data_IF_875690851468
#
_entry.id   IF_875690851468
#
_cell.length_a   1.000
_cell.length_b   1.000
_cell.length_c   1.000
_cell.angle_alpha   90.00
_cell.angle_beta   90.00
_cell.angle_gamma   90.00
#
_symmetry.space_group_name_H-M   'P 1'
#
loop_
_entity.id
_entity.type
_entity.pdbx_description
1 polymer ?
#
# COMPACT_ATOMS: atom_id res chain seq x y z
N UNK A 1 -16.82 -12.75 6.50
CA UNK A 1 -16.38 -11.53 6.92
C UNK A 1 -16.42 -10.24 5.89
N UNK A 2 -16.50 -9.03 6.28
CA UNK A 2 -16.82 -7.85 5.26
C UNK A 2 -15.35 -7.04 5.53
N UNK A 3 -14.91 -7.05 4.45
CA UNK A 3 -13.50 -6.29 4.03
C UNK A 3 -13.89 -4.79 4.17
N UNK A 4 -12.74 -4.20 4.00
CA UNK A 4 -13.10 -2.80 3.75
C UNK A 4 -13.07 -2.46 1.66
N UNK A 5 -12.32 -3.72 1.43
CA UNK A 5 -12.79 -3.89 0.00
C UNK A 5 -13.97 -3.96 -0.44
N UNK A 6 -15.05 -5.29 0.28
CA UNK A 6 -16.15 -5.57 -0.24
C UNK A 6 -16.90 -4.35 -0.06
N UNK A 7 -16.52 -3.18 1.15
CA UNK A 7 -17.66 -2.50 1.33
C UNK A 7 -17.20 -1.26 0.30
N UNK A 8 -15.96 -0.98 0.17
CA UNK A 8 -15.80 -0.16 -1.15
C UNK A 8 -16.56 -0.40 -2.38
N UNK A 9 -16.22 -1.76 -2.71
CA UNK A 9 -17.16 -2.53 -3.86
C UNK A 9 -18.58 -2.30 -3.87
N UNK A 10 -19.26 -2.21 -2.80
CA UNK A 10 -20.41 -2.58 -2.58
C UNK A 10 -20.88 -1.07 -2.96
N UNK A 11 -20.45 -0.10 -2.25
CA UNK A 11 -20.74 1.32 -2.82
C UNK A 11 -20.64 2.00 -3.78
N UNK A 12 -19.50 1.80 -4.58
CA UNK A 12 -19.41 2.10 -6.01
C UNK A 12 -20.18 1.24 -6.89
N UNK A 13 -20.83 -0.10 -6.75
CA UNK A 13 -21.73 -0.86 -7.25
C UNK A 13 -23.28 0.20 -7.03
N UNK A 14 -23.93 0.50 -6.09
CA UNK A 14 -24.42 0.86 -5.78
C UNK A 14 -24.82 2.63 -6.18
N UNK A 15 -23.51 3.14 -6.44
CA UNK A 15 -23.75 4.52 -6.78
C UNK A 15 -23.08 4.95 -8.82
N UNK A 16 -23.28 3.43 -9.38
CA UNK A 16 -23.20 2.94 -10.54
C UNK A 16 -21.99 3.43 -11.17
N UNK A 17 -21.26 3.36 -10.40
CA UNK A 17 -19.46 4.28 -10.84
C UNK A 17 -18.27 3.25 -10.21
N UNK A 18 -17.39 3.13 -11.74
CA UNK A 18 -15.85 2.28 -11.49
C UNK A 18 -15.24 2.83 -10.29
N UNK A 19 -14.20 1.80 -9.37
CA UNK A 19 -13.38 2.29 -8.97
C UNK A 19 -12.63 2.71 -9.43
N UNK A 20 -11.52 3.98 -8.84
CA UNK A 20 -10.58 4.99 -9.17
C UNK A 20 -9.12 3.93 -8.55
N UNK A 21 -8.34 3.42 -8.67
CA UNK A 21 -7.55 2.34 -8.08
C UNK A 21 -5.95 3.24 -8.09
N UNK A 22 -5.43 3.61 -7.39
CA UNK A 22 -4.15 4.56 -7.58
C UNK A 22 -2.98 3.51 -6.98
N UNK A 23 -1.74 3.53 -7.53
CA UNK A 23 -0.61 2.81 -6.75
C UNK A 23 0.82 3.91 -6.66
N UNK A 24 1.14 3.21 -5.71
CA UNK A 24 2.26 4.52 -5.17
C UNK A 24 3.59 3.56 -4.28
N UNK A 25 4.91 3.54 -4.51
CA UNK A 25 5.85 3.10 -3.50
C UNK A 25 6.04 3.12 -2.40
N UNK A 26 5.74 2.46 -1.62
CA UNK A 26 5.77 2.58 0.15
C UNK A 26 7.57 3.44 0.52
N UNK A 27 7.62 4.33 1.13
CA UNK A 27 8.93 5.71 1.22
C UNK A 27 9.43 5.90 -0.01
N UNK A 28 9.00 6.64 -1.08
CA UNK A 28 9.28 7.23 -2.53
C UNK A 28 8.51 8.49 -2.17
N UNK A 29 9.39 9.58 -2.18
CA UNK A 29 10.99 10.13 -1.95
C UNK A 29 11.52 9.45 -0.50
N UNK A 30 10.79 9.61 0.51
CA UNK A 30 10.95 9.39 1.65
C UNK A 30 9.88 9.17 2.70
N UNK A 31 10.01 8.18 3.90
CA UNK A 31 8.85 7.67 4.05
C UNK A 31 7.81 8.57 4.85
N UNK A 32 8.36 9.82 5.63
CA UNK A 32 7.46 11.20 6.27
C UNK A 32 6.29 11.57 4.91
N UNK A 33 7.23 11.73 3.53
CA UNK A 33 6.44 12.24 2.55
C UNK A 33 5.58 11.26 1.95
N UNK A 34 5.93 10.48 1.80
CA UNK A 34 5.08 9.05 1.58
C UNK A 34 3.84 8.53 2.14
N UNK A 35 3.94 8.99 3.51
CA UNK A 35 2.65 8.91 4.57
C UNK A 35 1.69 9.72 4.09
N UNK A 36 2.02 11.22 3.65
CA UNK A 36 1.42 12.36 3.23
C UNK A 36 0.80 12.40 1.89
N UNK A 37 1.20 11.44 1.00
CA UNK A 37 1.08 11.09 -0.32
C UNK A 37 -0.25 10.14 -0.37
N UNK A 38 0.14 8.71 0.29
CA UNK A 38 -1.54 7.78 0.69
C UNK A 38 -2.52 8.73 1.76
N UNK A 39 -2.01 9.42 2.60
CA UNK A 39 -3.57 10.36 3.05
C UNK A 39 -4.26 11.14 1.87
N UNK A 40 -2.76 12.26 1.14
CA UNK A 40 -3.87 12.92 0.15
C UNK A 40 -4.22 12.08 -0.90
N UNK A 41 -3.87 10.77 -1.27
CA UNK A 41 -4.92 10.12 -2.46
C UNK A 41 -6.00 9.52 -2.06
N UNK A 42 -6.06 9.16 -0.79
CA UNK A 42 -7.51 8.77 0.17
C UNK A 42 -8.47 10.16 0.14
N UNK A 43 -7.64 11.40 0.56
CA UNK A 43 -9.23 12.59 0.40
C UNK A 43 -9.08 13.10 -1.11
N UNK A 44 -8.27 13.22 -2.14
CA UNK A 44 -8.32 13.14 -3.92
C UNK A 44 -9.24 12.09 -3.94
N UNK A 45 -9.62 11.14 -3.31
CA UNK A 45 -11.00 10.15 -4.25
C UNK A 45 -10.52 8.83 -4.84
N UNK A 46 -9.01 8.58 -4.48
CA UNK A 46 -8.49 7.42 -4.46
C UNK A 46 -9.64 6.53 -3.85
N UNK A 47 -10.26 5.16 -4.22
CA UNK A 47 -11.16 4.12 -3.85
C UNK A 47 -10.79 3.33 -3.42
N UNK A 48 -9.27 2.52 -3.88
CA UNK A 48 -8.39 1.77 -3.38
C UNK A 48 -6.93 2.24 -3.69
N UNK A 49 -6.19 1.89 -2.77
CA UNK A 49 -4.58 2.56 -2.47
C UNK A 49 -3.78 1.15 -2.90
N UNK A 50 -3.28 1.01 -3.79
CA UNK A 50 -1.90 0.09 -4.34
C UNK A 50 -1.07 0.61 -3.70
N UNK A 51 -0.24 0.16 -2.31
CA UNK A 51 1.10 0.35 -1.60
C UNK A 51 2.31 -0.44 -2.42
N UNK A 52 3.28 -0.60 -2.94
CA UNK A 52 4.50 -1.16 -3.24
C UNK A 52 4.94 -1.23 -2.45
N UNK A 53 5.99 -2.58 -2.23
CA UNK A 53 6.86 -2.79 -1.03
C UNK A 53 8.42 -2.89 -2.18
N UNK A 54 9.11 -1.91 -1.92
CA UNK A 54 10.45 -1.69 -2.33
C UNK A 54 10.80 -2.85 -1.81
N UNK A 55 11.83 -3.63 -3.43
CA UNK A 55 12.35 -4.94 -3.01
C UNK A 55 13.89 -3.90 -4.17
N UNK A 56 14.65 -5.31 -3.55
CA UNK A 56 16.38 -5.05 -4.65
C UNK A 56 16.59 -5.85 -6.13
N UNK A 57 15.11 -6.56 -6.38
CA UNK A 57 15.25 -7.55 -7.62
C UNK A 57 13.68 -7.31 -8.19
N UNK A 58 13.46 -6.30 -8.88
CA UNK A 58 11.74 -6.10 -9.14
C UNK A 58 11.46 -6.23 -10.42
N UNK A 59 11.55 -7.67 -10.86
CA UNK A 59 11.94 -8.24 -12.42
C UNK A 59 10.55 -8.21 -13.05
N UNK A 60 9.27 -7.84 -12.04
CA UNK A 60 7.97 -7.93 -13.10
C UNK A 60 7.93 -6.06 -12.95
N UNK A 61 8.47 -5.24 -12.54
CA UNK A 61 8.46 -3.78 -12.79
C UNK A 61 8.99 -2.96 -13.80
N UNK A 62 8.05 -2.07 -14.17
CA UNK A 62 8.36 -1.62 -15.25
C UNK A 62 9.82 0.15 -14.86
N UNK A 63 10.18 0.30 -15.92
CA UNK A 63 11.25 1.62 -15.15
C UNK A 63 10.86 2.94 -14.11
N UNK A 64 9.59 3.01 -14.52
CA UNK A 64 8.95 3.95 -13.89
C UNK A 64 9.02 3.50 -11.87
N UNK A 65 8.23 2.21 -11.92
CA UNK A 65 8.40 1.57 -10.52
C UNK A 65 9.53 1.60 -10.12
N UNK A 66 10.53 1.02 -10.93
CA UNK A 66 11.83 0.12 -10.52
C UNK A 66 12.60 1.79 -9.86
N UNK A 67 12.40 2.57 -10.38
CA UNK A 67 13.00 4.39 -10.31
C UNK A 67 12.68 4.49 -8.73
N UNK A 68 11.15 4.72 -8.75
CA UNK A 68 10.13 4.95 -7.43
C UNK A 68 11.14 4.04 -6.06
N UNK A 69 11.27 2.48 -6.38
CA UNK A 69 11.67 1.53 -5.50
C UNK A 69 13.06 1.76 -4.74
N UNK A 70 14.09 2.08 -5.51
CA UNK A 70 15.30 2.18 -5.73
C UNK A 70 15.11 3.71 -4.80
N UNK A 71 14.57 4.67 -5.22
CA UNK A 71 14.51 5.82 -4.12
C UNK A 71 14.14 5.58 -2.62
N UNK A 72 13.38 4.78 -2.76
CA UNK A 72 12.52 4.12 -1.78
C UNK A 72 13.74 3.22 -0.61
N UNK A 73 14.26 2.39 -1.48
CA UNK A 73 15.50 1.56 -0.39
C UNK A 73 17.05 2.22 -0.43
N UNK A 74 16.98 3.51 -1.05
CA UNK A 74 17.89 4.26 -0.69
C UNK A 74 17.85 4.98 0.51
N UNK A 75 16.50 5.14 1.21
CA UNK A 75 16.39 5.89 2.58
C UNK A 75 15.84 4.89 3.11
N UNK A 76 16.34 3.52 3.24
CA UNK A 76 16.34 2.80 3.45
C UNK A 76 14.72 2.18 4.02
N UNK A 77 13.69 2.14 3.11
CA UNK A 77 12.17 1.40 3.40
C UNK A 77 12.85 0.22 3.30
N UNK A 78 12.13 -0.67 4.21
CA UNK A 78 12.05 -1.56 4.13
C UNK A 78 10.27 -2.47 4.55
N UNK A 79 9.99 -3.68 4.34
CA UNK A 79 9.14 -3.92 4.46
C UNK A 79 8.54 -3.98 5.82
N UNK A 80 9.36 -3.88 7.08
CA UNK A 80 8.45 -3.21 8.20
C UNK A 80 8.57 -1.89 8.66
N UNK A 81 8.85 -1.43 7.70
CA UNK A 81 9.07 0.49 7.82
C UNK A 81 7.45 0.37 6.63
N UNK A 82 7.59 -0.18 5.70
CA UNK A 82 6.00 -0.60 5.30
C UNK A 82 4.33 -0.79 5.71
N UNK A 83 4.93 -1.72 6.79
CA UNK A 83 3.92 -1.77 7.58
C UNK A 83 3.21 -0.81 8.37
N UNK A 84 4.72 -0.43 9.01
CA UNK A 84 4.69 0.76 9.58
C UNK A 84 3.72 1.72 9.31
N UNK A 85 4.05 2.01 8.19
CA UNK A 85 3.46 3.30 7.22
C UNK A 85 1.86 3.18 6.89
N UNK A 86 1.69 1.96 6.87
CA UNK A 86 0.11 1.58 7.24
C UNK A 86 -0.61 1.47 7.98
N UNK A 87 -0.20 1.67 9.05
CA UNK A 87 -0.59 1.61 9.99
C UNK A 87 -0.52 3.23 11.10
N UNK A 88 0.20 4.16 10.27
CA UNK A 88 0.22 5.70 10.53
C UNK A 88 -1.18 6.20 9.63
N UNK A 89 -1.22 5.31 8.82
CA UNK A 89 -2.38 6.10 8.07
C UNK A 89 -3.44 5.77 8.40
N UNK A 90 -3.72 4.80 9.20
CA UNK A 90 -4.73 3.74 9.46
C UNK A 90 -5.49 4.27 10.97
N UNK A 91 -4.58 5.42 11.64
CA UNK A 91 -4.91 6.32 12.32
C UNK A 91 -5.71 7.77 12.28
N UNK A 92 -5.73 7.63 10.71
CA UNK A 92 -6.29 9.18 10.39
C UNK A 92 -8.04 8.43 9.47
N UNK A 93 -7.05 7.47 8.67
CA UNK A 93 -8.43 6.33 7.60
C UNK A 93 -8.47 4.86 8.16
N UNK A 94 -9.90 4.82 8.77
CA UNK A 94 -9.85 3.24 8.43
C UNK A 94 -10.94 2.84 7.57
N UNK A 95 -10.91 3.13 6.44
CA UNK A 95 -12.09 3.30 5.29
C UNK A 95 -11.53 2.78 4.45
N UNK A 96 -10.60 3.82 3.52
CA UNK A 96 -9.78 3.44 2.46
C UNK A 96 -9.32 2.41 1.88
N UNK A 97 -10.02 0.84 1.64
CA UNK A 97 -9.17 -0.12 1.23
C UNK A 97 -7.60 0.40 0.69
N UNK A 98 -6.18 -0.14 1.11
CA UNK A 98 -4.98 -0.89 1.09
C UNK A 98 -4.77 -2.23 0.25
N UNK A 99 -3.94 -2.17 -0.36
CA UNK A 99 -3.93 -3.45 -0.94
C UNK A 99 -2.27 -3.55 -0.87
N UNK A 100 -1.63 -4.25 -0.40
CA UNK A 100 0.26 -4.44 -0.46
C UNK A 100 0.33 -5.13 -1.85
N UNK A 101 1.32 -4.55 -2.65
CA UNK A 101 1.71 -5.18 -4.03
C UNK A 101 3.40 -5.19 -4.06
N UNK A 102 3.97 -6.47 -3.32
CA UNK A 102 5.42 -6.58 -3.59
C UNK A 102 5.69 -8.59 -4.01
N UNK A 103 7.11 -8.53 -3.75
CA UNK A 103 7.75 -9.99 -4.13
C UNK A 103 7.36 -10.68 -2.79
N UNK A 104 7.47 -12.38 -3.21
CA UNK A 104 7.06 -12.92 -2.46
C UNK A 104 8.55 -13.08 -1.07
N UNK A 105 9.87 -12.44 -1.48
CA UNK A 105 10.95 -13.28 -0.78
C UNK A 105 11.09 -12.51 0.33
N UNK A 106 10.36 -10.66 0.38
CA UNK A 106 10.77 -9.80 1.66
C UNK A 106 9.39 -10.58 2.78
N UNK A 107 8.42 -10.94 2.10
CA UNK A 107 7.01 -11.30 3.17
C UNK A 107 7.55 -12.86 3.55
N UNK A 108 8.39 -13.92 3.02
CA UNK A 108 9.02 -14.65 3.23
C UNK A 108 9.87 -15.05 4.33
N UNK A 109 10.74 -14.11 4.48
CA UNK A 109 12.21 -13.49 5.21
C UNK A 109 11.03 -12.69 6.27
N UNK A 110 10.21 -12.21 6.03
CA UNK A 110 9.49 -11.47 7.39
C UNK A 110 8.60 -12.59 8.13
N UNK A 111 8.14 -13.21 7.27
CA UNK A 111 7.38 -14.32 8.05
C UNK A 111 5.82 -14.14 7.85
N UNK A 112 5.20 -15.27 6.97
CA UNK A 112 3.97 -15.02 6.11
C UNK A 112 3.04 -15.34 7.09
N UNK A 113 2.77 -15.89 7.90
CA UNK A 113 2.20 -15.67 9.02
C UNK A 113 1.50 -14.43 9.76
N UNK A 114 3.17 -13.89 10.10
CA UNK A 114 3.31 -12.29 10.94
C UNK A 114 2.96 -11.18 9.66
N UNK A 115 3.03 -11.62 8.54
CA UNK A 115 2.30 -10.63 7.66
C UNK A 115 0.55 -10.84 7.35
N UNK A 116 0.50 -12.01 7.41
CA UNK A 116 -1.00 -11.90 7.03
C UNK A 116 -1.58 -11.69 8.37
N UNK A 117 -0.91 -12.06 9.41
CA UNK A 117 -2.12 -11.28 10.62
C UNK A 117 -2.17 -9.66 10.45
N UNK A 118 -1.20 -8.74 10.18
CA UNK A 118 -1.00 -7.29 10.22
C UNK A 118 -1.67 -7.12 8.64
N UNK A 119 -2.14 -7.96 8.03
CA UNK A 119 -2.70 -7.87 6.92
C UNK A 119 -4.47 -7.13 6.95
N UNK A 120 -4.52 -8.78 7.62
CA UNK A 120 -6.31 -8.39 8.10
C UNK A 120 -6.63 -7.49 9.26
N UNK A 121 -5.60 -6.92 10.18
CA UNK A 121 -6.11 -5.88 11.14
C UNK A 121 -5.94 -4.60 10.07
N UNK A 122 -4.76 -4.15 9.56
CA UNK A 122 -4.50 -2.88 8.72
C UNK A 122 -4.91 -2.42 7.27
N UNK A 123 -5.04 -3.95 6.61
CA UNK A 123 -5.03 -3.55 4.98
C UNK A 123 -6.28 -3.81 4.21
#
# INVERSE_FOLDING_TARGET
MTTRIDTRFAELKKAGRSAFVTYVMAGDPDPATSLEIVKALSKSGSDVIELGIPFTDPMADGPSIQAAGLRALKVGMTLKKTLDLVRGFRKDDNFTPLVLMGYYNPIYIYGVDKFLEIGRAHV
#
